data_IF_446272752178
#
_entry.id   IF_446272752178
#
_cell.length_a   1.000
_cell.length_b   1.000
_cell.length_c   1.000
_cell.angle_alpha   90.00
_cell.angle_beta   90.00
_cell.angle_gamma   90.00
#
_symmetry.space_group_name_H-M   'P 1'
#
loop_
_entity.id
_entity.type
_entity.pdbx_description
1 polymer ?
#
# COMPACT_ATOMS: atom_id res chain seq x y z
N UNK A 1 -5.76 9.13 19.29
CA UNK A 1 -6.77 10.43 19.03
C UNK A 1 -8.45 10.04 20.22
N UNK A 2 -8.35 11.00 20.78
CA UNK A 2 -9.64 10.96 21.80
C UNK A 2 -10.71 11.04 21.18
N UNK A 3 -11.84 10.31 21.02
CA UNK A 3 -13.35 10.92 20.96
C UNK A 3 -13.81 11.50 22.22
N UNK A 4 -14.00 13.24 22.26
CA UNK A 4 -14.68 14.11 23.18
C UNK A 4 -15.81 13.22 23.78
N UNK A 5 -15.68 13.16 25.06
CA UNK A 5 -17.07 12.27 25.68
C UNK A 5 -17.96 13.54 25.89
N UNK A 6 -17.98 14.68 24.99
CA UNK A 6 -19.20 15.53 25.19
C UNK A 6 -19.99 15.68 24.01
N UNK A 7 -19.20 14.80 23.03
CA UNK A 7 -20.90 14.53 21.79
C UNK A 7 -21.59 13.39 21.39
N UNK A 8 -21.56 13.03 22.73
CA UNK A 8 -22.43 11.95 22.51
C UNK A 8 -23.80 11.86 23.43
N UNK A 9 -24.81 11.41 22.94
CA UNK A 9 -25.82 11.68 23.14
C UNK A 9 -26.57 10.70 24.41
N UNK A 10 -26.83 11.68 25.81
CA UNK A 10 -27.27 10.86 27.09
C UNK A 10 -28.30 9.89 26.93
N UNK A 11 -29.31 9.97 25.59
CA UNK A 11 -30.18 9.49 25.31
C UNK A 11 -29.76 7.85 25.36
N UNK A 12 -30.04 6.50 26.13
CA UNK A 12 -29.91 5.23 25.69
C UNK A 12 -29.89 4.59 24.30
N UNK A 13 -31.11 5.10 23.91
CA UNK A 13 -31.77 4.81 22.46
C UNK A 13 -30.97 5.55 21.39
N UNK A 14 -30.80 6.68 21.43
CA UNK A 14 -30.18 7.26 20.28
C UNK A 14 -28.20 6.84 20.41
N UNK A 15 -27.77 6.07 21.63
CA UNK A 15 -26.63 5.83 21.81
C UNK A 15 -26.48 3.80 21.59
N UNK A 16 -27.76 3.41 21.57
CA UNK A 16 -27.93 2.30 20.70
C UNK A 16 -27.92 2.32 19.27
N UNK A 17 -28.66 3.28 18.75
CA UNK A 17 -28.81 3.63 17.59
C UNK A 17 -26.99 4.05 16.74
N UNK A 18 -26.66 4.79 17.50
CA UNK A 18 -24.98 4.81 16.76
C UNK A 18 -24.07 3.67 16.79
N UNK A 19 -24.59 2.91 17.70
CA UNK A 19 -23.46 1.83 18.18
C UNK A 19 -23.69 0.62 17.04
N UNK A 20 -25.20 0.19 16.95
CA UNK A 20 -25.46 -0.27 15.29
C UNK A 20 -25.12 0.33 14.12
N UNK A 21 -25.09 0.96 14.25
CA UNK A 21 -24.72 2.32 12.74
C UNK A 21 -23.12 1.60 12.86
N UNK A 22 -22.29 2.10 13.85
CA UNK A 22 -20.70 1.63 14.23
C UNK A 22 -20.37 0.46 14.05
N UNK A 23 -21.45 -0.51 14.23
CA UNK A 23 -20.85 -2.09 14.53
C UNK A 23 -21.08 -2.54 12.68
N UNK A 24 -22.16 -2.22 11.79
CA UNK A 24 -22.34 -2.48 10.46
C UNK A 24 -21.03 -1.54 9.59
N UNK A 25 -20.98 -0.42 9.99
CA UNK A 25 -19.91 0.53 9.33
C UNK A 25 -18.64 -0.51 10.12
N UNK A 26 -18.11 -1.29 10.61
CA UNK A 26 -16.85 -1.63 10.81
C UNK A 26 -17.15 -3.15 10.26
N UNK A 27 -17.97 -3.88 10.47
CA UNK A 27 -18.19 -5.32 9.41
C UNK A 27 -17.86 -5.09 7.66
N UNK A 28 -18.58 -3.70 7.52
CA UNK A 28 -18.90 -3.22 6.08
C UNK A 28 -16.85 -3.09 5.90
N UNK A 29 -16.05 -2.35 6.64
CA UNK A 29 -14.74 -1.83 6.37
C UNK A 29 -14.14 -3.33 6.88
N UNK A 30 -14.21 -4.08 7.68
CA UNK A 30 -13.30 -5.51 7.57
C UNK A 30 -13.43 -6.57 6.26
N UNK A 31 -14.54 -6.11 6.10
CA UNK A 31 -15.13 -7.17 4.39
C UNK A 31 -14.28 -6.15 3.29
N UNK A 32 -14.22 -4.95 3.39
CA UNK A 32 -13.24 -4.01 2.51
C UNK A 32 -11.86 -4.83 2.81
N UNK A 33 -11.27 -4.60 3.82
CA UNK A 33 -9.91 -4.69 4.01
C UNK A 33 -9.90 -6.23 3.77
N UNK A 34 -10.94 -7.67 4.02
CA UNK A 34 -10.57 -8.85 3.47
C UNK A 34 -10.22 -8.94 1.74
N UNK A 35 -11.38 -8.01 1.10
CA UNK A 35 -11.39 -7.74 -0.25
C UNK A 35 -10.20 -7.86 -0.56
N UNK A 36 -9.44 -6.41 -0.25
CA UNK A 36 -8.24 -5.51 -0.50
C UNK A 36 -7.06 -6.30 -0.12
N UNK A 37 -7.29 -7.27 1.05
CA UNK A 37 -6.17 -7.78 1.30
C UNK A 37 -5.88 -9.42 0.02
N UNK A 38 -6.89 -9.73 -0.37
CA UNK A 38 -7.14 -10.36 -0.87
C UNK A 38 -6.50 -10.41 -2.93
N UNK A 39 -6.70 -9.08 -2.99
CA UNK A 39 -6.02 -8.53 -4.60
C UNK A 39 -4.87 -8.12 -4.27
N UNK A 40 -4.34 -7.43 -2.87
CA UNK A 40 -2.99 -6.47 -3.13
C UNK A 40 -2.08 -8.15 -2.34
N UNK A 41 -2.45 -9.08 -1.98
CA UNK A 41 -1.89 -10.36 -1.52
C UNK A 41 -2.26 -11.67 -1.79
N UNK A 42 -2.02 -12.15 -3.11
CA UNK A 42 -2.72 -13.30 -3.61
C UNK A 42 -1.83 -14.12 -3.23
N UNK A 43 -3.05 -15.14 -2.49
CA UNK A 43 -2.04 -16.67 -1.56
C UNK A 43 -0.95 -16.36 -1.25
N UNK A 44 -0.05 -15.51 -1.13
CA UNK A 44 0.90 -15.57 -0.09
C UNK A 44 1.30 -14.39 1.15
N UNK A 45 0.04 -14.12 1.18
CA UNK A 45 -0.02 -12.52 2.51
C UNK A 45 -1.44 -13.18 3.27
N UNK A 46 -1.14 -14.47 3.80
CA UNK A 46 -1.59 -14.82 5.06
C UNK A 46 -0.10 -14.35 6.12
N UNK A 47 -0.64 -13.73 6.32
CA UNK A 47 0.27 -12.10 7.52
C UNK A 47 2.03 -12.46 7.18
N UNK A 48 2.13 -11.96 5.97
CA UNK A 48 3.88 -12.33 5.60
C UNK A 48 4.73 -11.87 6.95
N UNK A 49 5.41 -13.07 7.60
CA UNK A 49 6.43 -12.43 8.41
C UNK A 49 7.55 -11.22 8.19
N UNK A 50 8.06 -10.56 9.18
CA UNK A 50 8.56 -9.40 8.89
C UNK A 50 9.78 -9.28 8.09
N UNK A 51 10.49 -11.16 8.08
CA UNK A 51 11.42 -10.98 6.74
C UNK A 51 11.06 -10.87 5.68
N UNK A 52 9.79 -11.41 5.11
CA UNK A 52 9.18 -11.94 3.50
C UNK A 52 9.04 -10.57 3.11
N UNK A 53 8.54 -9.34 3.76
CA UNK A 53 8.68 -7.96 4.13
C UNK A 53 9.88 -7.29 3.28
N UNK A 54 11.00 -7.58 4.21
CA UNK A 54 12.32 -7.40 3.85
C UNK A 54 12.59 -7.53 2.72
N UNK A 55 12.67 -9.12 2.36
CA UNK A 55 12.90 -9.81 1.07
C UNK A 55 12.47 -9.23 0.10
N UNK A 56 10.83 -8.72 0.10
CA UNK A 56 9.78 -7.86 -0.99
C UNK A 56 10.32 -6.91 -1.25
N UNK A 57 10.97 -5.94 -0.30
CA UNK A 57 11.42 -4.44 -0.42
C UNK A 57 13.29 -4.39 -1.36
N UNK A 58 13.65 -5.26 -0.61
CA UNK A 58 15.11 -5.55 -1.31
C UNK A 58 15.00 -5.84 -3.14
N UNK A 59 13.79 -7.18 -3.24
CA UNK A 59 13.75 -7.15 -4.92
C UNK A 59 13.26 -5.88 -5.32
N UNK A 60 12.55 -5.11 -4.82
CA UNK A 60 11.51 -3.78 -5.53
C UNK A 60 12.85 -2.99 -5.88
N UNK A 61 13.56 -2.73 -4.69
CA UNK A 61 14.70 -1.93 -4.46
C UNK A 61 15.99 -2.25 -5.66
N UNK A 62 16.15 -3.35 -5.73
CA UNK A 62 16.96 -4.11 -6.65
C UNK A 62 16.56 -3.65 -8.30
N UNK A 63 15.11 -4.06 -8.73
CA UNK A 63 14.55 -3.90 -9.88
C UNK A 63 14.50 -2.17 -9.69
N UNK A 64 14.64 -1.63 -9.20
CA UNK A 64 14.71 0.06 -9.10
C UNK A 64 15.94 0.22 -9.91
N UNK A 65 17.01 -0.17 -9.25
CA UNK A 65 18.31 -0.20 -9.26
C UNK A 65 18.74 -0.76 -10.68
N UNK A 66 18.32 -1.54 -11.09
CA UNK A 66 18.35 -1.97 -12.69
C UNK A 66 17.56 -1.50 -13.88
N UNK A 67 16.75 -1.18 -13.54
CA UNK A 67 16.56 0.24 -14.12
C UNK A 67 16.83 1.01 -14.47
N UNK A 68 17.24 1.77 -13.09
CA UNK A 68 17.71 2.53 -13.54
C UNK A 68 19.60 2.87 -13.93
N UNK A 69 20.39 1.38 -13.95
CA UNK A 69 20.99 1.37 -14.37
C UNK A 69 21.40 1.57 -15.75
N UNK A 70 19.92 0.59 -16.40
CA UNK A 70 19.96 0.37 -18.02
C UNK A 70 19.51 1.90 -18.30
N UNK A 71 18.52 2.54 -17.94
CA UNK A 71 17.86 4.12 -17.71
C UNK A 71 19.48 5.05 -17.92
N UNK A 72 20.55 4.93 -17.57
CA UNK A 72 21.73 5.30 -17.36
C UNK A 72 22.74 5.33 -18.61
N UNK A 73 22.69 4.08 -18.70
CA UNK A 73 23.53 3.18 -19.75
C UNK A 73 23.28 3.56 -20.87
N UNK A 74 21.55 3.58 -21.26
CA UNK A 74 20.99 4.14 -22.78
C UNK A 74 21.37 5.90 -22.89
N UNK A 75 20.94 6.29 -21.54
CA UNK A 75 21.54 7.65 -21.78
C UNK A 75 22.95 8.07 -22.30
N UNK A 76 23.67 7.61 -21.59
CA UNK A 76 25.29 7.11 -21.61
C UNK A 76 25.47 6.90 -23.33
N UNK A 77 24.79 5.69 -24.12
CA UNK A 77 25.19 5.13 -25.28
C UNK A 77 24.61 5.92 -26.47
N UNK A 78 23.43 6.78 -26.44
CA UNK A 78 22.80 8.08 -27.06
C UNK A 78 23.63 8.84 -27.43
N UNK A 79 24.50 9.49 -25.96
CA UNK A 79 25.76 10.62 -26.05
C UNK A 79 26.89 10.13 -27.12
N UNK A 80 27.29 8.78 -27.00
CA UNK A 80 28.11 8.12 -27.45
C UNK A 80 28.26 7.82 -28.87
N UNK A 81 26.80 7.42 -29.28
CA UNK A 81 26.34 7.21 -30.75
C UNK A 81 26.43 8.46 -31.42
N UNK A 82 25.96 9.45 -30.84
CA UNK A 82 25.75 11.02 -31.84
C UNK A 82 26.77 11.66 -32.07
N UNK A 83 27.90 11.58 -31.24
CA UNK A 83 29.36 11.47 -31.39
C UNK A 83 30.30 10.51 -33.01
N UNK A 84 29.75 9.88 -32.71
CA UNK A 84 30.37 8.59 -34.03
C UNK A 84 29.83 9.05 -35.35
N UNK A 85 28.19 9.46 -35.53
CA UNK A 85 27.74 10.05 -36.83
C UNK A 85 27.81 11.32 -37.29
N UNK A 86 28.70 11.93 -36.87
CA UNK A 86 29.28 13.45 -36.91
C UNK A 86 30.74 13.10 -38.11
N UNK A 87 31.25 12.05 -38.85
CA UNK A 87 32.06 12.27 -39.68
C UNK A 87 31.38 12.17 -41.10
#
# INVERSE_FOLDING_TARGET
MTMTADALPDELNALKVILLSRELENDRLRQIIKELQRHRFGRRAATLAEDQLLLGLEEANRSRRTVWKIRSKRRTICAGNGLRSGR
#
